data_IF_358945064334
#
_entry.id   IF_358945064334
#
_cell.length_a   1.000
_cell.length_b   1.000
_cell.length_c   1.000
_cell.angle_alpha   90.00
_cell.angle_beta   90.00
_cell.angle_gamma   90.00
#
_symmetry.space_group_name_H-M   'P 1'
#
loop_
_entity.id
_entity.type
_entity.pdbx_description
1 polymer ?
#
# COMPACT_ATOMS: atom_id res chain seq x y z
N UNK A 1 41.30 30.02 -14.45
CA UNK A 1 41.17 28.97 -15.04
C UNK A 1 40.39 27.90 -14.65
N UNK A 2 39.19 27.98 -14.64
CA UNK A 2 37.95 27.15 -13.82
C UNK A 2 38.18 25.71 -14.51
N UNK A 3 38.20 24.63 -14.05
CA UNK A 3 39.21 23.18 -14.07
C UNK A 3 37.57 21.89 -14.63
N UNK A 4 36.75 22.49 -14.84
CA UNK A 4 35.35 22.03 -14.83
C UNK A 4 35.14 21.91 -16.40
N UNK A 5 35.01 21.07 -17.26
CA UNK A 5 34.46 21.22 -18.61
C UNK A 5 33.01 21.32 -18.44
N UNK A 6 32.00 21.97 -19.20
CA UNK A 6 31.05 21.85 -19.40
C UNK A 6 30.41 20.44 -19.96
N UNK A 7 29.65 19.78 -18.96
CA UNK A 7 29.11 18.21 -18.99
C UNK A 7 29.27 17.17 -18.21
N UNK A 8 30.23 17.23 -17.21
CA UNK A 8 30.18 16.49 -16.64
C UNK A 8 29.34 16.35 -15.66
N UNK A 9 28.83 15.11 -15.81
CA UNK A 9 27.97 14.61 -14.24
C UNK A 9 28.34 14.26 -13.41
N UNK A 10 27.46 15.64 -12.83
CA UNK A 10 28.18 15.47 -10.72
C UNK A 10 27.94 14.18 -10.50
N UNK A 11 28.83 13.88 -9.74
CA UNK A 11 28.80 12.19 -9.36
C UNK A 11 28.24 12.27 -7.56
N UNK A 12 28.32 13.49 -7.72
CA UNK A 12 27.45 13.48 -5.87
C UNK A 12 26.19 13.92 -5.86
N UNK A 13 25.97 14.77 -6.92
CA UNK A 13 24.55 15.12 -7.54
C UNK A 13 23.36 13.49 -6.74
N UNK A 14 22.52 13.65 -5.73
CA UNK A 14 21.64 12.31 -5.50
C UNK A 14 21.06 12.22 -7.03
N UNK A 15 20.57 10.99 -6.72
CA UNK A 15 20.41 10.13 -8.09
C UNK A 15 18.53 10.81 -8.72
N UNK A 16 18.58 11.15 -9.78
CA UNK A 16 17.16 11.49 -10.19
C UNK A 16 16.03 10.79 -9.46
N UNK A 17 15.23 10.84 -8.53
CA UNK A 17 13.93 10.33 -8.35
C UNK A 17 13.61 9.78 -9.39
N UNK A 18 13.19 8.44 -9.16
CA UNK A 18 12.66 7.36 -9.94
C UNK A 18 11.08 8.07 -11.22
N UNK A 19 10.81 8.08 -11.83
CA UNK A 19 9.96 8.41 -12.49
C UNK A 19 8.53 8.28 -11.73
N UNK A 20 8.09 8.93 -11.09
CA UNK A 20 6.37 8.35 -10.28
C UNK A 20 5.63 7.57 -11.49
N UNK A 21 5.39 6.13 -10.98
CA UNK A 21 4.34 5.40 -11.89
C UNK A 21 3.27 6.17 -11.76
N UNK A 22 2.42 6.14 -13.49
CA UNK A 22 1.12 6.90 -13.67
C UNK A 22 0.35 6.42 -12.76
N UNK A 23 -0.32 7.27 -11.53
CA UNK A 23 -0.99 7.41 -10.63
C UNK A 23 -2.56 6.53 -11.64
N UNK A 24 -2.86 5.93 -10.86
CA UNK A 24 -3.93 5.02 -11.71
C UNK A 24 -5.26 5.56 -11.19
N UNK A 25 -6.33 5.49 -11.33
CA UNK A 25 -7.62 5.98 -11.14
C UNK A 25 -8.48 5.49 -10.03
N UNK A 26 -8.31 6.52 -9.12
CA UNK A 26 -8.98 6.04 -7.57
C UNK A 26 -10.11 4.96 -7.52
N UNK A 27 -11.09 4.21 -8.08
CA UNK A 27 -11.68 2.86 -8.49
C UNK A 27 -10.61 1.74 -8.31
N UNK A 28 -9.77 1.83 -9.86
CA UNK A 28 -8.58 0.80 -10.08
C UNK A 28 -7.60 0.70 -9.02
N UNK A 29 -7.26 1.90 -7.71
CA UNK A 29 -6.62 1.58 -6.62
C UNK A 29 -6.87 0.49 -5.53
N UNK A 30 -8.41 0.93 -5.15
CA UNK A 30 -9.60 0.23 -4.78
C UNK A 30 -9.49 -1.32 -4.90
N UNK A 31 -9.63 -1.50 -6.48
CA UNK A 31 -9.87 -2.74 -6.63
C UNK A 31 -8.92 -3.66 -6.68
N UNK A 32 -7.67 -2.78 -6.55
CA UNK A 32 -6.42 -3.42 -6.81
C UNK A 32 -5.97 -3.61 -5.38
N UNK A 33 -6.35 -2.88 -4.09
CA UNK A 33 -5.90 -3.35 -2.82
C UNK A 33 -7.13 -4.52 -2.17
N UNK A 34 -8.11 -4.55 -2.90
CA UNK A 34 -8.87 -5.46 -2.51
C UNK A 34 -9.09 -6.94 -3.42
N UNK A 35 -7.97 -6.93 -4.49
CA UNK A 35 -7.34 -8.09 -5.02
C UNK A 35 -6.36 -9.03 -4.20
N UNK A 36 -5.73 -7.51 -3.50
CA UNK A 36 -4.53 -7.85 -2.55
C UNK A 36 -5.20 -9.35 -1.26
N UNK A 37 -5.94 -8.34 -0.76
CA UNK A 37 -6.71 -8.66 0.40
C UNK A 37 -7.30 -10.04 0.60
N UNK A 38 -8.40 -10.50 -0.80
CA UNK A 38 -9.55 -11.42 -0.81
C UNK A 38 -8.48 -12.59 -0.67
N UNK A 39 -7.50 -13.13 -1.38
CA UNK A 39 -6.89 -14.10 -1.43
C UNK A 39 -5.52 -14.39 -0.32
N UNK A 40 -5.41 -13.59 0.56
CA UNK A 40 -4.90 -13.38 1.63
C UNK A 40 -5.20 -14.04 2.84
N UNK A 41 -4.30 -15.06 3.21
CA UNK A 41 -4.81 -15.82 4.70
C UNK A 41 -4.54 -15.00 6.04
N UNK A 42 -3.70 -14.04 6.24
CA UNK A 42 -3.16 -12.98 6.90
C UNK A 42 -3.06 -11.26 6.56
N UNK A 43 -2.77 -10.69 7.23
CA UNK A 43 -2.16 -9.06 7.33
C UNK A 43 -1.10 -8.98 5.76
N UNK A 44 -1.41 -8.24 4.89
CA UNK A 44 -0.51 -8.11 3.74
C UNK A 44 0.80 -7.19 3.91
N UNK A 45 0.42 -6.11 5.36
CA UNK A 45 0.86 -5.40 6.01
C UNK A 45 1.93 -5.64 7.14
N UNK A 46 2.97 -5.08 7.02
CA UNK A 46 4.47 -5.47 8.45
C UNK A 46 3.70 -4.85 9.38
N UNK A 47 3.38 -4.03 9.79
CA UNK A 47 2.65 -3.32 10.91
C UNK A 47 1.02 -2.72 10.80
N UNK A 48 1.05 -2.19 12.43
CA UNK A 48 -0.21 -1.91 12.09
C UNK A 48 -0.33 -0.11 11.75
N UNK A 49 0.93 0.63 11.61
CA UNK A 49 0.70 1.56 11.28
C UNK A 49 0.51 1.87 9.38
N UNK A 50 1.12 0.72 9.00
CA UNK A 50 1.21 0.79 7.26
C UNK A 50 -0.21 0.17 7.47
N UNK A 51 -1.32 -0.84 7.68
CA UNK A 51 -2.50 -0.95 7.74
C UNK A 51 -3.20 0.52 7.84
N UNK A 52 -3.34 0.92 9.23
CA UNK A 52 -4.11 2.28 8.99
C UNK A 52 -3.84 2.95 7.97
N UNK A 53 -2.78 3.43 7.40
CA UNK A 53 -2.40 4.31 6.82
C UNK A 53 -3.25 3.92 5.18
N UNK A 54 -2.87 2.52 4.94
CA UNK A 54 -3.52 2.02 3.97
C UNK A 54 -5.28 2.02 4.05
N UNK A 55 -5.79 1.73 5.04
CA UNK A 55 -7.24 2.38 5.20
C UNK A 55 -7.25 3.50 4.37
N UNK A 56 -6.78 4.34 5.39
CA UNK A 56 -6.97 5.93 5.21
C UNK A 56 -7.02 6.10 3.99
N UNK A 57 -5.96 5.71 3.10
CA UNK A 57 -5.63 5.66 1.45
C UNK A 57 -7.26 4.90 1.19
N UNK A 58 -7.63 4.07 1.61
CA UNK A 58 -8.87 3.47 0.71
C UNK A 58 -9.82 4.23 1.06
N UNK A 59 -10.18 4.67 2.05
CA UNK A 59 -11.04 6.04 2.28
C UNK A 59 -11.14 7.24 1.84
N UNK A 60 -10.11 8.05 1.42
CA UNK A 60 -8.99 8.62 0.70
C UNK A 60 -9.88 8.75 -0.96
N UNK A 61 -9.97 7.56 -1.59
CA UNK A 61 -9.75 7.30 -2.62
C UNK A 61 -11.50 6.87 -3.04
N UNK A 62 -12.00 6.45 -1.81
CA UNK A 62 -13.54 6.18 -1.84
C UNK A 62 -14.16 7.40 -1.80
N UNK A 63 -14.10 8.66 -1.06
CA UNK A 63 -14.36 9.95 -1.24
C UNK A 63 -14.32 10.26 -2.76
N UNK A 64 -13.23 10.28 -3.50
CA UNK A 64 -13.04 10.66 -4.81
C UNK A 64 -14.12 9.64 -5.88
N UNK A 65 -14.40 8.35 -5.55
CA UNK A 65 -15.07 7.83 -6.57
C UNK A 65 -16.35 7.45 -6.37
N UNK A 66 -17.21 8.08 -5.64
CA UNK A 66 -18.72 8.05 -5.01
C UNK A 66 -19.07 6.54 -4.99
N UNK A 67 -20.38 6.21 -4.74
CA UNK A 67 -21.02 5.60 -4.35
C UNK A 67 -20.23 4.03 -4.93
N UNK A 68 -19.90 3.65 -5.73
CA UNK A 68 -18.93 2.56 -6.16
C UNK A 68 -17.75 2.58 -5.35
N UNK A 69 -16.83 3.76 -5.33
CA UNK A 69 -15.61 3.19 -4.18
C UNK A 69 -15.88 3.30 -2.56
N UNK A 70 -17.56 4.02 -2.59
CA UNK A 70 -17.90 3.40 -1.36
C UNK A 70 -18.09 1.97 -1.03
N UNK A 71 -18.71 1.15 -1.79
CA UNK A 71 -18.40 0.19 -2.24
C UNK A 71 -17.81 -1.20 -1.95
N UNK A 72 -16.20 -0.44 -2.63
CA UNK A 72 -15.00 -1.08 -2.65
C UNK A 72 -14.32 -1.08 -1.30
N UNK A 73 -14.14 0.27 -0.58
CA UNK A 73 -13.75 0.53 0.82
C UNK A 73 -14.55 0.03 1.53
N UNK A 74 -15.63 -0.51 1.93
CA UNK A 74 -16.54 -1.25 2.48
C UNK A 74 -15.99 -2.81 2.49
N UNK A 75 -15.74 -3.37 0.95
CA UNK A 75 -15.52 -4.71 0.95
C UNK A 75 -14.12 -4.87 1.24
N UNK A 76 -13.25 -3.78 1.54
CA UNK A 76 -12.07 -3.73 1.81
C UNK A 76 -11.82 -3.82 3.40
N UNK A 77 -12.72 -2.91 4.11
CA UNK A 77 -12.86 -3.33 5.71
C UNK A 77 -13.31 -4.59 6.11
N UNK A 78 -14.37 -5.35 5.05
CA UNK A 78 -14.44 -6.39 5.74
C UNK A 78 -13.76 -7.58 5.50
N UNK A 79 -12.58 -7.29 4.47
CA UNK A 79 -11.64 -8.59 4.41
C UNK A 79 -10.54 -8.14 5.45
N UNK A 80 -10.33 -6.87 5.54
CA UNK A 80 -9.38 -6.56 6.46
C UNK A 80 -9.65 -7.09 7.99
N UNK A 81 -10.67 -6.99 8.07
CA UNK A 81 -11.64 -7.62 9.48
C UNK A 81 -11.28 -9.14 9.49
N UNK A 82 -11.52 -9.80 8.60
CA UNK A 82 -11.96 -11.67 8.17
C UNK A 82 -10.16 -11.89 8.66
N UNK A 83 -8.81 -10.81 8.24
CA UNK A 83 -7.79 -11.30 7.74
C UNK A 83 -7.44 -11.08 9.75
N UNK A 84 -8.13 -10.24 10.34
CA UNK A 84 -7.58 -10.22 11.56
C UNK A 84 -7.68 -11.10 12.57
N UNK A 85 -9.12 -11.21 12.31
CA UNK A 85 -10.01 -12.25 13.21
C UNK A 85 -9.33 -13.75 12.68
N UNK A 86 -8.94 -13.97 11.82
CA UNK A 86 -8.26 -15.51 11.18
C UNK A 86 -6.29 -15.10 12.34
N UNK A 87 -6.29 -14.33 11.98
CA UNK A 87 -4.98 -13.97 13.26
C UNK A 87 -5.23 -14.17 14.68
N UNK A 88 -6.03 -13.99 14.64
CA UNK A 88 -6.28 -13.98 16.32
C UNK A 88 -6.95 -15.16 17.07
N UNK A 89 -7.89 -16.13 15.92
CA UNK A 89 -8.34 -17.00 16.38
C UNK A 89 -6.96 -18.24 16.16
N UNK A 90 -5.87 -17.75 15.23
CA UNK A 90 -4.68 -19.15 15.14
C UNK A 90 -3.91 -18.80 16.39
N UNK A 91 -3.74 -17.64 17.38
CA UNK A 91 -3.32 -17.01 17.98
C UNK A 91 -2.07 -16.62 18.04
N UNK A 92 -2.21 -16.11 16.56
CA UNK A 92 -1.19 -15.31 15.93
C UNK A 92 -1.18 -12.98 16.00
N UNK A 93 0.18 -13.09 16.10
CA UNK A 93 -0.33 -11.62 15.86
C UNK A 93 -0.30 -11.09 14.82
N UNK A 94 -1.51 -10.89 13.61
CA UNK A 94 -1.96 -10.23 12.67
C UNK A 94 -0.40 -9.71 12.17
N UNK A 95 0.35 -8.89 12.50
CA UNK A 95 1.43 -8.64 11.96
C UNK A 95 2.92 -9.62 12.51
N UNK A 96 2.79 -10.16 13.23
CA UNK A 96 4.32 -10.89 13.07
C UNK A 96 5.15 -11.63 11.99
N UNK A 97 6.14 -11.65 11.43
CA UNK A 97 6.60 -11.83 10.58
C UNK A 97 6.79 -13.69 11.08
N UNK A 98 7.10 -14.32 10.01
CA UNK A 98 7.06 -15.86 10.35
C UNK A 98 8.50 -16.29 10.62
N UNK A 99 7.97 -17.30 11.85
CA UNK A 99 9.34 -17.96 12.59
C UNK A 99 10.37 -18.70 10.97
N UNK A 100 11.39 -17.64 10.97
CA UNK A 100 12.14 -18.29 9.75
C UNK A 100 12.73 -19.70 10.40
N UNK A 101 12.05 -20.49 9.36
CA UNK A 101 12.74 -21.57 9.32
C UNK A 101 13.81 -22.57 8.99
#
# INVERSE_FOLDING_TARGET
MSRFAPGHPDLFAPPPPPPAAPERPPLEQLTALLAILKPATRMPWPDLMTAMEAERHAFWLASQSGEEGQKLVSAIMDETERLFYNAEQAGLDPFADPPER
#
